data_IF_336784927160
#
_entry.id   IF_336784927160
#
_cell.length_a   1.000
_cell.length_b   1.000
_cell.length_c   1.000
_cell.angle_alpha   90.00
_cell.angle_beta   90.00
_cell.angle_gamma   90.00
#
_symmetry.space_group_name_H-M   'P 1'
#
loop_
_entity.id
_entity.type
_entity.pdbx_description
1 polymer ?
#
# COMPACT_ATOMS: atom_id res chain seq x y z
N UNK A 1 21.83 -16.92 -7.63
CA UNK A 1 22.80 -16.47 -6.89
C UNK A 1 23.18 -17.32 -5.66
N UNK A 2 24.49 -17.38 -5.84
CA UNK A 2 25.21 -18.23 -4.31
C UNK A 2 25.05 -17.13 -3.58
N UNK A 3 24.29 -17.31 -2.62
CA UNK A 3 25.01 -16.22 -1.11
C UNK A 3 25.33 -17.00 -0.28
N UNK A 4 26.31 -15.90 0.25
CA UNK A 4 27.30 -16.22 1.12
C UNK A 4 26.71 -15.34 2.34
N UNK A 5 26.89 -16.27 3.71
CA UNK A 5 26.93 -15.62 5.20
C UNK A 5 28.39 -14.72 5.62
N UNK A 6 28.43 -13.68 4.84
CA UNK A 6 29.58 -12.81 5.63
C UNK A 6 29.43 -11.66 4.90
N UNK A 7 30.15 -10.67 5.62
CA UNK A 7 29.74 -9.09 6.32
C UNK A 7 30.60 -8.81 4.61
N UNK A 8 31.23 -9.30 4.31
CA UNK A 8 32.45 -9.05 3.06
C UNK A 8 31.21 -8.89 1.29
N UNK A 9 30.81 -10.53 1.53
CA UNK A 9 29.33 -10.72 0.80
C UNK A 9 28.61 -9.84 0.37
N UNK A 10 27.73 -8.93 1.63
CA UNK A 10 27.32 -8.19 1.89
C UNK A 10 27.34 -6.56 1.38
N UNK A 11 28.76 -6.64 1.59
CA UNK A 11 29.65 -5.04 1.04
C UNK A 11 29.67 -5.37 -0.80
N UNK A 12 29.85 -6.93 -1.21
CA UNK A 12 30.09 -6.90 -2.81
C UNK A 12 28.59 -6.37 -3.57
N UNK A 13 27.55 -6.98 -2.74
CA UNK A 13 26.20 -7.11 -3.01
C UNK A 13 25.84 -5.53 -3.15
N UNK A 14 26.20 -4.81 -2.17
CA UNK A 14 25.99 -3.49 -2.21
C UNK A 14 26.98 -2.14 -3.29
N UNK A 15 27.74 -2.84 -3.44
CA UNK A 15 28.56 -2.29 -4.73
C UNK A 15 28.18 -2.42 -6.04
N UNK A 16 27.44 -3.55 -6.13
CA UNK A 16 27.22 -4.11 -7.60
C UNK A 16 25.49 -3.28 -7.38
N UNK A 17 24.67 -2.44 -6.32
CA UNK A 17 23.71 -2.22 -6.64
C UNK A 17 24.06 -0.75 -6.94
N UNK A 18 23.06 -0.71 -8.15
CA UNK A 18 22.72 -0.02 -8.79
C UNK A 18 21.93 1.48 -8.14
N UNK A 19 21.21 1.07 -7.52
CA UNK A 19 20.14 1.85 -6.33
C UNK A 19 20.85 1.97 -4.75
N UNK A 20 21.90 1.83 -4.82
CA UNK A 20 22.60 2.15 -3.65
C UNK A 20 22.97 3.85 -3.07
N UNK A 21 22.99 4.70 -3.85
CA UNK A 21 23.10 6.03 -4.00
C UNK A 21 21.58 6.81 -3.42
N UNK A 22 20.50 6.19 -3.81
CA UNK A 22 19.13 6.87 -3.07
C UNK A 22 19.49 6.95 -1.54
N UNK A 23 19.67 5.49 -0.81
CA UNK A 23 20.28 5.77 0.48
C UNK A 23 20.49 6.94 0.96
N UNK A 24 20.95 8.08 0.35
CA UNK A 24 21.01 9.07 0.69
C UNK A 24 20.32 10.35 0.63
N UNK A 25 19.20 10.25 -0.68
CA UNK A 25 18.24 10.60 -0.41
C UNK A 25 17.32 10.89 0.60
N UNK A 26 17.40 10.14 1.74
CA UNK A 26 16.53 10.02 2.99
C UNK A 26 17.04 10.49 3.95
N UNK A 27 16.63 10.56 4.96
CA UNK A 27 16.93 10.76 6.83
C UNK A 27 16.79 9.45 7.12
N UNK A 28 17.76 8.33 7.81
CA UNK A 28 17.64 7.49 8.72
C UNK A 28 17.76 7.82 9.89
N UNK A 29 17.04 7.37 11.30
CA UNK A 29 17.09 8.02 12.32
C UNK A 29 18.79 7.14 13.16
N UNK A 30 19.08 8.09 13.68
CA UNK A 30 20.27 7.72 14.02
C UNK A 30 19.80 7.14 15.97
N UNK A 31 20.72 6.19 16.04
CA UNK A 31 20.92 5.83 17.48
C UNK A 31 21.66 6.90 18.52
N UNK A 32 21.39 6.66 19.62
CA UNK A 32 22.38 7.79 20.73
C UNK A 32 23.41 7.44 20.58
N UNK A 33 24.46 6.20 19.99
CA UNK A 33 25.88 6.44 19.92
C UNK A 33 25.76 6.94 18.49
N UNK A 34 24.71 7.59 17.70
CA UNK A 34 25.20 8.27 16.40
C UNK A 34 25.28 7.23 15.47
N UNK A 35 24.98 6.22 15.37
CA UNK A 35 25.05 5.45 14.44
C UNK A 35 23.63 5.03 13.85
N UNK A 36 23.81 4.70 12.37
CA UNK A 36 21.93 4.45 12.11
C UNK A 36 21.61 3.31 12.48
N UNK A 37 20.56 3.29 12.40
CA UNK A 37 19.08 2.23 13.03
C UNK A 37 19.30 1.14 11.77
N UNK A 38 19.19 0.10 11.60
CA UNK A 38 18.55 -0.61 10.94
C UNK A 38 17.39 -0.70 10.86
N UNK A 39 16.77 0.23 9.95
CA UNK A 39 14.98 0.78 9.84
C UNK A 39 14.72 -0.51 8.60
N UNK A 40 13.63 -1.37 9.36
CA UNK A 40 12.64 -2.29 8.45
C UNK A 40 11.71 -2.26 8.47
N UNK A 41 10.90 -0.65 9.22
CA UNK A 41 10.28 -1.02 9.35
C UNK A 41 8.98 0.42 8.17
N UNK A 42 9.53 -0.14 6.73
CA UNK A 42 9.16 0.97 5.79
C UNK A 42 7.13 -0.06 5.93
N UNK A 43 7.29 -0.65 5.78
CA UNK A 43 5.75 -1.60 5.45
C UNK A 43 4.72 -0.31 6.85
N UNK A 44 5.16 -0.01 8.11
CA UNK A 44 4.55 0.76 8.66
C UNK A 44 4.62 2.53 8.70
N UNK A 45 5.46 3.23 8.36
CA UNK A 45 5.83 4.13 7.99
C UNK A 45 7.02 4.23 7.16
N UNK A 46 7.39 4.71 5.78
CA UNK A 46 8.64 5.34 5.08
C UNK A 46 9.11 6.14 5.81
N UNK A 47 10.62 6.42 5.38
CA UNK A 47 11.24 7.17 5.99
C UNK A 47 10.84 8.42 5.01
N UNK A 48 11.57 9.41 5.68
CA UNK A 48 11.76 10.90 5.10
C UNK A 48 12.45 10.82 4.09
N UNK A 49 11.92 11.87 2.66
CA UNK A 49 12.70 11.96 1.87
C UNK A 49 13.68 13.28 2.20
N UNK A 50 14.85 13.48 1.79
CA UNK A 50 15.42 15.03 2.17
C UNK A 50 14.61 16.07 1.19
N UNK A 51 14.24 16.05 0.11
CA UNK A 51 13.78 16.61 -0.71
C UNK A 51 12.58 16.96 -0.35
N UNK A 52 11.50 16.11 0.54
CA UNK A 52 10.20 16.56 1.28
C UNK A 52 10.23 18.53 1.82
N UNK A 53 11.57 18.68 2.33
CA UNK A 53 11.29 20.11 3.52
C UNK A 53 11.25 21.02 1.99
N UNK A 54 12.29 20.89 0.99
CA UNK A 54 12.30 22.19 0.05
C UNK A 54 10.77 22.42 -0.75
N UNK A 55 10.33 21.24 -0.91
CA UNK A 55 8.91 20.76 -1.62
C UNK A 55 7.62 21.63 -0.79
N UNK A 56 7.66 21.26 0.54
CA UNK A 56 7.02 21.93 1.43
C UNK A 56 7.32 23.52 1.78
N UNK A 57 8.56 23.92 1.78
CA UNK A 57 8.76 25.56 2.16
C UNK A 57 8.78 26.20 1.14
N UNK A 58 8.60 25.80 -0.33
CA UNK A 58 8.07 26.21 -2.09
C UNK A 58 6.41 26.75 -1.57
N UNK A 59 5.72 25.64 -1.08
CA UNK A 59 4.05 26.06 -0.98
C UNK A 59 4.10 27.23 0.09
N UNK A 60 5.09 27.30 1.34
CA UNK A 60 4.48 28.04 2.72
C UNK A 60 5.02 29.72 1.97
N UNK A 61 5.90 29.79 0.73
CA UNK A 61 6.65 30.56 0.46
C UNK A 61 5.50 31.70 -0.35
N UNK A 62 5.13 30.52 -1.19
CA UNK A 62 4.21 30.76 -2.16
C UNK A 62 2.54 31.08 -1.91
N UNK A 63 2.32 30.70 -0.37
CA UNK A 63 1.03 30.97 0.35
C UNK A 63 1.42 32.43 1.12
N UNK A 64 2.36 32.32 1.89
CA UNK A 64 2.57 33.54 2.46
C UNK A 64 2.82 34.89 1.18
N UNK A 65 3.13 34.44 -0.51
CA UNK A 65 3.41 35.85 -1.24
C UNK A 65 2.41 35.88 -1.96
N UNK A 66 1.09 34.81 -2.06
CA UNK A 66 0.02 35.25 -2.95
C UNK A 66 -1.53 34.92 -2.30
N UNK A 67 -1.32 34.04 -1.36
CA UNK A 67 -2.50 33.94 -0.17
C UNK A 67 -3.50 33.64 -1.09
N UNK A 68 -4.96 33.92 -1.55
CA UNK A 68 -5.85 33.10 -2.10
C UNK A 68 -5.12 33.14 -3.67
N UNK A 69 -4.87 33.95 -4.04
CA UNK A 69 -4.00 33.98 -5.73
C UNK A 69 -2.88 32.56 -5.43
N UNK A 70 -2.52 32.22 -5.43
CA UNK A 70 -2.03 31.47 -4.71
C UNK A 70 -2.23 29.73 -5.62
N UNK A 71 -3.86 29.88 -5.70
CA UNK A 71 -4.64 28.96 -6.79
C UNK A 71 -4.12 28.84 -8.06
N UNK A 72 -3.83 30.32 -8.76
CA UNK A 72 -3.50 30.44 -9.97
C UNK A 72 -1.98 30.64 -10.59
N UNK A 73 -1.62 31.18 -9.50
CA UNK A 73 0.13 32.21 -9.73
C UNK A 73 0.88 31.94 -8.78
N UNK A 74 1.13 30.66 -8.17
CA UNK A 74 1.67 29.82 -7.28
C UNK A 74 2.70 29.32 -8.15
N UNK A 75 4.20 28.97 -7.68
CA UNK A 75 4.95 28.21 -8.37
C UNK A 75 4.35 26.74 -9.61
N UNK A 76 3.43 26.26 -8.44
CA UNK A 76 2.72 25.13 -8.75
C UNK A 76 0.99 25.58 -8.28
N UNK A 77 0.62 25.81 -9.35
CA UNK A 77 -0.65 26.34 -8.95
C UNK A 77 -1.34 25.53 -8.10
N UNK A 78 -2.47 25.55 -7.30
CA UNK A 78 -3.05 24.78 -5.96
C UNK A 78 -4.50 24.25 -6.78
N UNK A 79 -5.44 24.94 -7.81
CA UNK A 79 -6.17 24.65 -8.39
C UNK A 79 -6.07 22.86 -8.65
N UNK A 80 -4.88 22.83 -9.63
CA UNK A 80 -5.31 21.84 -10.11
C UNK A 80 -4.25 20.08 -9.69
N UNK A 81 -3.45 20.53 -8.30
CA UNK A 81 -2.40 20.57 -7.80
C UNK A 81 -2.23 18.97 -7.50
N UNK A 82 -3.64 18.26 -7.21
CA UNK A 82 -3.52 16.68 -7.41
C UNK A 82 -3.63 16.33 -8.40
N UNK A 83 -3.42 16.68 -9.74
CA UNK A 83 -3.16 16.34 -10.95
C UNK A 83 -1.80 16.01 -10.75
N UNK A 84 -0.78 16.77 -10.49
CA UNK A 84 0.16 16.61 -10.82
C UNK A 84 0.72 15.28 -10.32
N UNK A 85 -0.08 14.27 -9.37
CA UNK A 85 0.59 13.28 -9.10
C UNK A 85 -0.26 12.42 -10.14
N UNK A 86 -0.90 12.67 -10.41
CA UNK A 86 -1.92 11.33 -11.78
C UNK A 86 -0.70 10.54 -12.31
N UNK A 87 0.09 11.21 -12.75
CA UNK A 87 0.98 10.38 -13.80
C UNK A 87 1.76 9.83 -12.99
N UNK A 88 2.55 9.88 -11.90
CA UNK A 88 3.34 8.79 -11.09
C UNK A 88 2.36 7.99 -10.49
N UNK A 89 1.09 8.11 -9.72
CA UNK A 89 0.18 7.55 -9.38
C UNK A 89 0.20 6.00 -10.27
N UNK A 90 -0.49 6.94 -11.22
CA UNK A 90 -0.55 5.95 -12.70
C UNK A 90 0.65 4.84 -12.85
N UNK A 91 1.77 5.21 -13.39
CA UNK A 91 2.73 4.56 -13.59
C UNK A 91 3.40 2.99 -12.02
N UNK A 92 2.63 3.71 -10.75
CA UNK A 92 3.12 3.11 -9.62
C UNK A 92 2.09 1.68 -9.66
N UNK A 93 0.56 2.06 -9.84
CA UNK A 93 -0.22 0.60 -9.81
C UNK A 93 -1.03 0.22 -11.20
N UNK A 94 -0.26 0.68 -12.46
CA UNK A 94 -0.50 0.31 -13.30
C UNK A 94 -1.47 0.64 -14.00
N UNK A 95 -2.22 2.12 -14.29
CA UNK A 95 -3.39 2.65 -14.63
C UNK A 95 -3.33 3.77 -15.42
N UNK A 96 -4.22 4.50 -16.16
CA UNK A 96 -4.08 5.39 -16.62
C UNK A 96 -4.31 6.39 -15.65
N UNK A 97 -3.90 7.86 -16.64
CA UNK A 97 -4.20 8.94 -15.43
C UNK A 97 -5.28 9.08 -15.19
N UNK A 98 -6.24 9.27 -16.04
CA UNK A 98 -7.54 9.13 -15.45
C UNK A 98 -8.17 8.30 -14.84
N UNK A 99 -7.44 7.42 -14.41
CA UNK A 99 -8.16 6.34 -13.53
C UNK A 99 -7.87 6.45 -12.16
N UNK A 100 -6.55 7.50 -11.53
CA UNK A 100 -5.85 7.82 -10.25
C UNK A 100 -6.72 8.90 -9.71
N UNK A 101 -6.84 9.10 -8.47
CA UNK A 101 -6.35 11.01 -7.80
C UNK A 101 -6.21 10.68 -6.71
N UNK A 102 -5.51 11.20 -6.49
CA UNK A 102 -5.15 11.67 -4.63
C UNK A 102 -6.24 12.55 -4.06
N UNK A 103 -6.42 11.96 -3.15
CA UNK A 103 -7.90 12.16 -2.56
C UNK A 103 -7.85 11.83 -0.60
N UNK A 104 -8.19 11.93 0.26
CA UNK A 104 -9.11 12.10 1.56
C UNK A 104 -7.46 10.80 2.60
N UNK A 105 -7.88 9.92 3.15
CA UNK A 105 -6.91 8.57 3.82
C UNK A 105 -7.39 7.65 3.48
N UNK A 106 -7.05 6.56 3.59
CA UNK A 106 -7.15 5.59 2.86
C UNK A 106 -8.53 4.47 2.99
N UNK A 107 -9.01 4.84 4.64
CA UNK A 107 -10.06 4.09 5.00
C UNK A 107 -11.37 4.91 4.39
N UNK A 108 -11.44 6.15 4.42
CA UNK A 108 -12.51 7.19 3.67
C UNK A 108 -12.65 6.99 1.98
N UNK A 109 -11.06 6.41 1.59
CA UNK A 109 -11.46 6.08 0.52
C UNK A 109 -11.99 4.84 -0.10
N UNK A 110 -12.19 3.88 1.25
CA UNK A 110 -12.58 2.32 1.11
C UNK A 110 -14.04 2.77 0.97
N UNK A 111 -14.63 3.35 2.11
CA UNK A 111 -15.74 4.07 2.52
C UNK A 111 -16.29 4.53 0.85
N UNK A 112 -16.18 5.45 0.83
CA UNK A 112 -16.30 5.96 -0.56
C UNK A 112 -16.74 5.00 -1.99
N UNK A 113 -15.18 3.97 -2.13
CA UNK A 113 -15.56 3.13 -3.36
C UNK A 113 -16.85 2.16 -2.92
N UNK A 114 -16.81 1.70 -1.86
CA UNK A 114 -18.34 0.56 -1.28
C UNK A 114 -19.17 1.29 -1.03
N UNK A 115 -19.89 2.22 -1.36
CA UNK A 115 -20.88 3.32 -1.87
C UNK A 115 -21.24 3.30 -3.36
N UNK A 116 -20.15 3.12 -3.84
CA UNK A 116 -20.41 3.24 -5.35
C UNK A 116 -20.41 1.37 -5.53
N UNK A 117 -19.52 0.39 -5.34
CA UNK A 117 -19.53 -0.97 -5.89
C UNK A 117 -19.89 -1.69 -5.14
N UNK A 118 -20.15 -1.86 -3.63
CA UNK A 118 -21.07 -2.35 -3.06
C UNK A 118 -22.09 -1.89 -2.89
N UNK A 119 -22.97 -3.37 -4.34
CA UNK A 119 -24.53 -2.43 -4.50
C UNK A 119 -25.51 -3.97 -4.04
N UNK A 120 -25.56 -4.07 -2.60
CA UNK A 120 -26.38 -5.43 -2.57
C UNK A 120 -27.91 -5.45 -2.57
N UNK A 121 -28.20 -6.75 -2.75
CA UNK A 121 -29.68 -6.98 -3.07
C UNK A 121 -29.95 -8.38 -2.04
N UNK A 122 -31.21 -8.39 -1.35
CA UNK A 122 -31.22 -9.54 -1.28
C UNK A 122 -31.08 -10.98 -1.20
N UNK A 123 -30.75 -11.01 -3.12
CA UNK A 123 -30.11 -11.83 -3.54
C UNK A 123 -28.64 -12.60 -3.62
N UNK A 124 -28.11 -11.31 -3.63
CA UNK A 124 -26.78 -10.77 -3.50
C UNK A 124 -26.02 -9.95 -2.60
N UNK A 125 -25.67 -9.80 -1.64
CA UNK A 125 -25.36 -8.81 -0.85
C UNK A 125 -23.96 -9.74 -0.03
N UNK A 126 -23.18 -10.71 0.21
CA UNK A 126 -22.01 -10.85 0.31
C UNK A 126 -20.86 -10.59 0.12
N UNK A 127 -19.70 -10.06 0.51
CA UNK A 127 -18.66 -9.45 0.93
C UNK A 127 -17.55 -10.93 1.13
N UNK A 128 -16.77 -11.06 -0.03
CA UNK A 128 -15.58 -11.68 0.44
C UNK A 128 -14.24 -10.51 0.96
N UNK A 129 -13.23 -11.29 2.23
CA UNK A 129 -12.58 -10.85 2.53
C UNK A 129 -11.63 -11.75 3.43
N UNK A 130 -10.60 -11.21 3.78
CA UNK A 130 -9.82 -11.96 4.20
C UNK A 130 -9.88 -12.09 5.53
N UNK A 131 -10.25 -13.86 6.42
CA UNK A 131 -10.22 -13.83 7.16
C UNK A 131 -9.66 -13.30 8.89
N UNK A 132 -8.37 -12.60 8.36
CA UNK A 132 -7.01 -11.80 9.18
C UNK A 132 -7.13 -10.50 8.54
N UNK A 133 -7.53 -10.17 7.88
CA UNK A 133 -7.36 -9.06 7.06
C UNK A 133 -7.41 -7.60 8.31
N UNK A 134 -6.58 -6.08 8.00
CA UNK A 134 -6.42 -5.89 8.94
C UNK A 134 -7.41 -4.76 9.53
N UNK A 135 -7.81 -4.98 10.91
CA UNK A 135 -8.82 -4.57 11.35
C UNK A 135 -9.60 -3.46 10.97
N UNK A 136 -9.14 -2.27 10.20
CA UNK A 136 -9.52 -1.30 9.58
C UNK A 136 -10.32 -1.53 8.22
N UNK A 137 -10.34 -2.59 7.48
CA UNK A 137 -10.76 -3.04 6.31
C UNK A 137 -12.13 -4.17 6.57
N UNK A 138 -11.72 -4.61 8.19
CA UNK A 138 -13.08 -5.76 8.44
C UNK A 138 -13.98 -4.75 9.54
N UNK A 139 -13.39 -3.55 9.64
CA UNK A 139 -15.12 -2.54 10.57
C UNK A 139 -15.18 -1.76 9.31
N UNK A 140 -14.62 -1.71 8.84
CA UNK A 140 -14.95 -1.36 7.09
C UNK A 140 -16.09 -1.70 6.19
N UNK A 141 -15.97 -2.79 6.37
CA UNK A 141 -16.47 -3.93 5.44
C UNK A 141 -17.84 -4.08 5.90
N UNK A 142 -17.71 -4.34 7.49
CA UNK A 142 -18.85 -4.58 8.49
C UNK A 142 -19.91 -3.70 8.68
N UNK A 143 -19.05 -2.07 8.65
CA UNK A 143 -20.41 -1.39 8.75
C UNK A 143 -20.98 -1.04 7.77
N UNK A 144 -20.42 -1.53 6.40
CA UNK A 144 -21.27 -1.16 5.01
C UNK A 144 -22.08 -2.17 4.97
N UNK A 145 -21.88 -3.32 5.48
CA UNK A 145 -22.94 -4.43 5.15
C UNK A 145 -23.86 -4.20 6.03
N UNK A 146 -23.95 -3.28 7.33
CA UNK A 146 -25.02 -2.95 8.50
C UNK A 146 -25.50 -1.62 7.64
N UNK A 147 -24.92 -0.53 7.35
CA UNK A 147 -25.49 0.81 6.59
C UNK A 147 -26.41 -0.06 5.67
N UNK A 148 -26.15 -0.99 4.93
CA UNK A 148 -27.18 -1.43 3.88
C UNK A 148 -28.28 -2.47 4.81
N UNK A 149 -28.30 -2.01 5.87
CA UNK A 149 -29.32 -3.36 6.45
C UNK A 149 -29.33 -4.76 6.43
N UNK A 150 -28.39 -5.45 6.22
CA UNK A 150 -27.95 -7.23 6.58
C UNK A 150 -26.76 -7.50 7.93
N UNK A 151 -26.90 -8.53 8.25
CA UNK A 151 -26.12 -9.00 9.15
C UNK A 151 -24.56 -9.35 9.00
N UNK A 152 -23.62 -8.81 9.46
CA UNK A 152 -22.44 -9.08 8.74
C UNK A 152 -22.27 -11.21 9.08
N UNK A 153 -22.87 -11.23 10.06
CA UNK A 153 -22.89 -12.99 10.32
C UNK A 153 -23.22 -13.57 9.01
N UNK A 154 -24.28 -13.57 8.53
CA UNK A 154 -25.07 -13.92 6.90
C UNK A 154 -24.26 -13.26 5.90
N UNK A 155 -23.27 -12.20 5.79
CA UNK A 155 -22.89 -11.53 4.45
C UNK A 155 -21.72 -11.40 4.40
N UNK A 156 -20.83 -11.64 5.41
CA UNK A 156 -18.96 -11.45 5.37
C UNK A 156 -18.77 -12.83 5.33
N UNK A 157 -17.94 -13.43 3.91
CA UNK A 157 -17.64 -14.67 3.73
C UNK A 157 -15.98 -14.33 4.06
N UNK A 158 -15.37 -14.65 5.04
CA UNK A 158 -13.56 -14.49 5.52
C UNK A 158 -12.98 -15.88 5.34
N UNK A 159 -11.97 -15.75 3.84
CA UNK A 159 -10.69 -16.73 4.00
C UNK A 159 -10.24 -16.84 4.72
N UNK A 160 -9.79 -18.02 5.06
CA UNK A 160 -8.85 -18.63 6.06
C UNK A 160 -7.90 -19.29 5.35
N UNK A 161 -6.30 -19.63 5.48
CA UNK A 161 -5.55 -20.51 5.11
C UNK A 161 -6.37 -21.80 5.40
N UNK A 162 -5.73 -23.09 5.24
CA UNK A 162 -5.70 -24.70 5.50
C UNK A 162 -5.25 -24.49 7.17
N UNK A 163 -5.40 -25.56 7.50
CA UNK A 163 -5.04 -25.76 8.84
C UNK A 163 -3.39 -26.16 8.75
N UNK A 164 -2.64 -25.38 9.57
CA UNK A 164 -1.20 -25.77 9.16
C UNK A 164 -0.47 -25.06 7.86
N UNK A 165 -1.48 -24.01 7.52
CA UNK A 165 -1.04 -22.98 6.39
C UNK A 165 -1.07 -21.47 6.99
N UNK A 166 -0.16 -20.34 6.27
CA UNK A 166 0.02 -19.55 6.50
C UNK A 166 -0.78 -18.52 5.41
N UNK A 167 -0.77 -18.72 4.53
CA UNK A 167 -1.25 -18.18 2.80
C UNK A 167 -2.73 -19.06 2.22
N UNK A 168 -3.34 -17.95 2.09
CA UNK A 168 -4.50 -18.58 1.22
C UNK A 168 -4.21 -18.78 0.34
N UNK A 169 -4.77 -20.30 -0.89
CA UNK A 169 -4.54 -20.62 -2.05
C UNK A 169 -5.74 -19.81 -2.93
N UNK A 170 -5.49 -19.87 -3.91
CA UNK A 170 -5.93 -19.06 -4.88
C UNK A 170 -6.97 -20.56 -5.49
N UNK A 171 -6.79 -21.71 -5.15
CA UNK A 171 -8.20 -22.62 -5.60
C UNK A 171 -8.86 -22.21 -3.93
N UNK A 172 -8.97 -22.10 -3.17
CA UNK A 172 -9.89 -22.03 -2.35
C UNK A 172 -10.68 -20.91 -2.68
N UNK A 173 -9.98 -19.69 -3.19
CA UNK A 173 -10.67 -18.50 -3.53
C UNK A 173 -11.72 -19.12 -4.82
N UNK A 174 -10.83 -19.65 -5.50
CA UNK A 174 -11.37 -19.98 -6.71
C UNK A 174 -13.23 -20.63 -6.47
N UNK A 175 -12.80 -21.91 -5.45
CA UNK A 175 -14.29 -22.59 -5.22
C UNK A 175 -15.06 -21.80 -4.58
N UNK A 176 -15.06 -21.23 -3.45
CA UNK A 176 -15.80 -19.94 -2.88
C UNK A 176 -16.45 -19.17 -4.38
N UNK A 177 -15.91 -18.71 -4.85
CA UNK A 177 -16.39 -17.88 -6.25
C UNK A 177 -17.21 -18.73 -6.65
N UNK A 178 -17.03 -19.82 -7.24
CA UNK A 178 -17.61 -20.95 -7.97
C UNK A 178 -19.29 -21.10 -7.06
N UNK A 179 -19.08 -21.78 -6.14
CA UNK A 179 -20.10 -22.06 -5.23
C UNK A 179 -21.05 -20.81 -4.93
N UNK A 180 -20.67 -19.82 -4.31
CA UNK A 180 -21.29 -18.99 -3.90
C UNK A 180 -21.81 -17.62 -4.75
N UNK A 181 -20.68 -17.45 -6.09
CA UNK A 181 -20.97 -16.03 -6.88
C UNK A 181 -21.70 -15.49 -7.05
N UNK A 182 -23.09 -16.11 -7.26
CA UNK A 182 -24.22 -15.47 -7.37
C UNK A 182 -25.01 -14.86 -5.98
N UNK A 183 -24.35 -15.17 -4.74
CA UNK A 183 -25.07 -14.22 -3.84
C UNK A 183 -23.81 -13.32 -3.30
N UNK A 184 -22.28 -13.00 -3.69
CA UNK A 184 -21.26 -12.36 -3.36
C UNK A 184 -21.72 -11.19 -4.52
N UNK A 185 -21.72 -9.87 -4.00
CA UNK A 185 -21.95 -8.47 -4.20
C UNK A 185 -20.35 -7.75 -4.34
N UNK A 186 -19.00 -8.45 -3.80
CA UNK A 186 -17.93 -7.63 -3.82
C UNK A 186 -17.14 -8.40 -3.31
N UNK A 187 -15.60 -9.11 -4.22
CA UNK A 187 -14.35 -8.92 -3.38
C UNK A 187 -13.76 -7.70 -2.84
N UNK A 188 -13.36 -7.72 -1.66
CA UNK A 188 -12.53 -6.32 -1.01
C UNK A 188 -11.33 -7.31 -0.43
N UNK A 189 -10.39 -7.54 -0.63
CA UNK A 189 -8.62 -8.20 -0.29
C UNK A 189 -7.68 -7.26 -0.44
N UNK A 190 -6.97 -7.40 0.73
CA UNK A 190 -5.46 -6.55 0.55
C UNK A 190 -4.94 -7.46 -0.88
N UNK A 191 -3.69 -6.12 -1.80
CA UNK A 191 -2.97 -6.78 -2.94
C UNK A 191 -1.73 -7.60 -1.57
N UNK A 192 -1.87 -7.05 -0.89
CA UNK A 192 -0.64 -7.59 -0.38
C UNK A 192 -1.13 -7.75 1.31
N UNK A 193 -1.12 -9.28 2.03
CA UNK A 193 -1.53 -9.16 3.04
C UNK A 193 -0.64 -8.80 4.50
N UNK A 194 -1.14 -7.52 5.07
CA UNK A 194 -0.40 -6.87 6.19
C UNK A 194 0.30 -8.04 7.10
N UNK A 195 -0.28 -9.17 7.61
CA UNK A 195 0.56 -10.05 8.21
C UNK A 195 1.66 -10.87 8.04
N UNK A 196 1.10 -11.91 6.86
CA UNK A 196 2.12 -12.51 6.12
C UNK A 196 2.97 -12.24 5.33
N UNK A 197 2.40 -10.98 4.54
CA UNK A 197 3.47 -10.69 3.25
C UNK A 197 2.86 -10.97 1.69
N UNK A 198 1.82 -12.07 1.86
CA UNK A 198 1.31 -12.64 0.89
C UNK A 198 0.83 -11.25 -0.10
N UNK A 199 0.91 -12.25 -1.65
CA UNK A 199 0.59 -11.59 -2.44
C UNK A 199 -0.42 -12.36 -3.29
N UNK A 200 -1.80 -11.84 -3.36
CA UNK A 200 -2.50 -12.20 -4.20
C UNK A 200 -2.52 -11.92 -5.78
N UNK A 201 -3.06 -13.00 -6.71
CA UNK A 201 -3.31 -12.89 -7.62
C UNK A 201 -4.32 -12.01 -8.25
N UNK A 202 -4.09 -11.05 -8.28
CA UNK A 202 -5.22 -10.13 -9.02
C UNK A 202 -5.79 -10.22 -10.46
N UNK A 203 -5.16 -10.48 -11.36
CA UNK A 203 -5.94 -11.28 -12.60
C UNK A 203 -6.56 -12.12 -12.63
N UNK A 204 -6.14 -13.22 -11.85
CA UNK A 204 -7.47 -14.35 -11.68
C UNK A 204 -8.44 -14.09 -11.20
N UNK A 205 -8.41 -13.48 -9.54
CA UNK A 205 -9.37 -12.96 -8.49
C UNK A 205 -10.29 -12.28 -9.43
N UNK A 206 -9.48 -10.95 -10.44
CA UNK A 206 -10.84 -10.32 -10.79
C UNK A 206 -11.30 -11.18 -12.01
N UNK A 207 -10.82 -11.61 -12.95
CA UNK A 207 -10.89 -12.53 -13.89
C UNK A 207 -12.04 -13.49 -13.30
N UNK A 208 -12.26 -14.34 -12.64
CA UNK A 208 -13.01 -15.34 -12.00
C UNK A 208 -14.51 -14.23 -11.33
N UNK A 209 -14.03 -13.61 -10.57
CA UNK A 209 -15.48 -12.53 -9.96
C UNK A 209 -16.27 -11.90 -10.95
N UNK A 210 -15.34 -11.48 -11.87
CA UNK A 210 -16.05 -11.04 -13.34
C UNK A 210 -16.89 -12.00 -14.08
N UNK A 211 -16.30 -13.04 -13.93
CA UNK A 211 -17.52 -14.00 -15.00
C UNK A 211 -18.89 -14.26 -13.90
N UNK A 212 -18.64 -13.98 -13.06
CA UNK A 212 -20.13 -14.09 -11.86
C UNK A 212 -20.49 -13.04 -11.63
N UNK A 213 -20.43 -11.73 -12.53
CA UNK A 213 -21.02 -10.92 -12.34
C UNK A 213 -20.55 -10.02 -10.62
N UNK A 214 -19.21 -9.60 -10.05
CA UNK A 214 -18.88 -9.73 -8.52
C UNK A 214 -17.90 -8.35 -9.07
N UNK A 215 -18.06 -7.71 -8.54
CA UNK A 215 -17.22 -6.55 -8.14
C UNK A 215 -15.84 -6.94 -7.66
N UNK A 216 -14.84 -6.21 -7.81
CA UNK A 216 -13.99 -6.72 -7.15
C UNK A 216 -12.85 -5.21 -7.02
N UNK A 217 -12.39 -5.21 -5.70
CA UNK A 217 -11.50 -3.39 -5.21
C UNK A 217 -10.58 -3.91 -4.29
N UNK A 218 -9.73 -3.74 -4.00
CA UNK A 218 -8.30 -3.82 -3.63
C UNK A 218 -7.62 -2.62 -2.46
N UNK A 219 -7.70 -3.58 -1.20
CA UNK A 219 -6.42 -2.15 -0.30
C UNK A 219 -4.86 -2.44 -0.67
N UNK A 220 -4.33 -1.55 -1.27
CA UNK A 220 -2.65 -1.47 -1.96
C UNK A 220 -2.08 -0.93 -0.48
N UNK A 221 -2.61 -0.89 0.85
CA UNK A 221 -1.43 -0.17 2.10
C UNK A 221 -0.31 -1.05 1.69
N UNK A 222 -0.31 -2.18 1.42
CA UNK A 222 1.16 -3.07 1.22
C UNK A 222 1.56 -3.01 -0.44
N UNK A 223 0.70 -2.86 -0.65
CA UNK A 223 1.08 -3.13 -2.68
C UNK A 223 1.94 -1.77 -3.31
N UNK A 224 1.08 -0.93 -3.26
CA UNK A 224 1.99 0.10 -4.00
C UNK A 224 3.00 0.67 -3.37
N UNK A 225 3.51 0.78 -4.72
CA UNK A 225 5.38 0.49 -4.55
C UNK A 225 6.05 0.17 -3.78
N UNK A 226 5.45 -1.33 -3.60
CA UNK A 226 6.33 -2.52 -3.21
C UNK A 226 6.34 -3.68 -4.16
N UNK A 227 5.49 -3.55 -5.32
CA UNK A 227 5.18 -4.62 -5.86
C UNK A 227 5.06 -4.33 -6.95
N UNK A 228 4.94 -5.11 -8.36
CA UNK A 228 4.74 -4.22 -9.84
C UNK A 228 2.85 -4.34 -9.62
N UNK A 229 1.92 -3.51 -10.51
CA UNK A 229 0.87 -3.68 -10.38
C UNK A 229 0.54 -3.14 -11.89
N UNK A 230 -0.80 -4.13 -12.31
CA UNK A 230 -1.09 -3.52 -13.35
C UNK A 230 -2.48 -3.78 -13.65
N UNK A 231 -2.97 -2.90 -12.46
CA UNK A 231 -4.50 -2.74 -12.23
C UNK A 231 -5.89 -2.38 -13.39
N UNK A 232 -5.17 -1.58 -14.65
CA UNK A 232 -5.74 -1.50 -15.37
C UNK A 232 -6.24 -2.42 -16.68
N UNK A 233 -5.04 -3.43 -16.87
CA UNK A 233 -4.61 -4.50 -17.43
C UNK A 233 -5.62 -5.47 -16.68
N UNK A 234 -5.66 -5.71 -15.68
CA UNK A 234 -6.58 -6.76 -14.56
C UNK A 234 -7.52 -6.27 -14.63
N UNK A 235 -8.15 -5.05 -14.77
CA UNK A 235 -9.74 -4.92 -15.32
C UNK A 235 -9.98 -4.74 -13.91
N UNK A 236 -9.24 -4.72 -12.40
CA UNK A 236 -9.79 -4.44 -10.91
C UNK A 236 -11.03 -3.12 -11.25
N UNK A 237 -12.19 -3.50 -10.47
CA UNK A 237 -13.23 -1.83 -10.93
C UNK A 237 -12.53 -1.20 -9.80
N UNK A 238 -11.94 -1.01 -8.95
CA UNK A 238 -11.27 0.01 -7.58
C UNK A 238 -10.09 -0.87 -6.84
N UNK A 239 -9.54 0.39 -6.54
CA UNK A 239 -8.40 0.21 -5.49
C UNK A 239 -8.10 1.36 -4.38
N UNK A 240 -7.21 1.39 -3.43
CA UNK A 240 -7.14 2.01 -2.47
C UNK A 240 -6.13 1.81 -1.89
N UNK A 241 -4.94 2.90 -1.22
CA UNK A 241 -3.96 2.89 -0.61
C UNK A 241 -3.14 4.14 0.22
N UNK A 242 -2.93 4.05 1.34
CA UNK A 242 -2.17 4.92 1.81
C UNK A 242 -0.44 5.29 1.01
N UNK A 243 -0.24 6.66 1.70
CA UNK A 243 1.21 7.30 0.43
C UNK A 243 2.19 7.05 2.15
N UNK A 244 1.61 6.98 3.34
CA UNK A 244 2.73 7.03 3.97
C UNK A 244 3.92 6.02 4.37
N UNK A 245 3.48 4.59 3.60
CA UNK A 245 4.33 3.71 4.12
C UNK A 245 5.33 3.25 3.00
N UNK A 246 5.30 2.71 1.88
CA UNK A 246 6.40 2.15 0.78
C UNK A 246 6.15 3.24 0.10
N UNK A 247 5.39 4.17 -0.08
CA UNK A 247 5.62 5.62 -1.21
C UNK A 247 6.34 6.91 0.06
N UNK A 248 6.79 6.48 1.38
CA UNK A 248 7.74 7.38 1.75
C UNK A 248 6.59 9.09 2.32
N UNK A 249 5.64 9.64 2.14
CA UNK A 249 5.08 10.40 1.90
C UNK A 249 4.57 11.29 3.14
N UNK A 250 5.10 10.67 4.15
CA UNK A 250 5.34 11.58 5.91
C UNK A 250 3.65 11.02 6.69
N UNK A 251 3.78 11.22 7.77
CA UNK A 251 2.80 10.49 8.77
C UNK A 251 1.31 10.93 8.40
N UNK A 252 0.61 10.85 8.31
CA UNK A 252 -1.01 10.75 8.05
C UNK A 252 -1.10 11.65 6.44
N UNK A 253 -0.13 11.02 4.95
CA UNK A 253 -0.72 11.46 3.88
C UNK A 253 -1.41 11.52 3.28
N UNK A 254 -1.83 12.14 2.55
CA UNK A 254 -3.23 12.14 1.72
C UNK A 254 -3.14 10.74 0.62
N UNK A 255 -4.12 9.85 0.63
CA UNK A 255 -4.21 8.55 0.00
C UNK A 255 -4.23 8.89 -1.36
N UNK A 256 -4.42 7.41 -2.09
CA UNK A 256 -4.83 7.17 -3.41
C UNK A 256 -6.22 6.48 -3.88
N UNK A 257 -6.66 6.58 -4.25
CA UNK A 257 -7.79 5.80 -5.09
C UNK A 257 -7.78 5.68 -6.77
N UNK A 258 -7.61 4.20 -7.22
CA UNK A 258 -7.73 4.13 -8.63
C UNK A 258 -9.30 3.74 -8.89
N UNK A 259 -9.90 4.41 -9.67
CA UNK A 259 -11.55 3.69 -10.33
C UNK A 259 -10.89 3.29 -12.01
N UNK A 260 -11.30 2.25 -12.24
CA UNK A 260 -11.16 1.79 -13.41
C UNK A 260 -12.21 2.35 -14.44
N UNK A 261 -11.68 2.86 -15.94
CA UNK A 261 -11.97 4.09 -16.89
C UNK A 261 -13.53 3.37 -17.10
N UNK A 262 -13.62 2.12 -17.43
CA UNK A 262 -15.29 1.16 -17.73
C UNK A 262 -16.59 1.89 -16.47
N UNK A 263 -15.87 2.83 -15.50
CA UNK A 263 -16.75 2.83 -14.70
C UNK A 263 -17.20 4.67 -14.80
N UNK A 264 -15.97 4.98 -15.58
CA UNK A 264 -16.27 7.02 -15.36
C UNK A 264 -17.59 7.71 -16.18
N UNK A 265 -18.10 6.73 -16.73
CA UNK A 265 -19.37 7.57 -17.42
C UNK A 265 -20.87 6.80 -17.02
N UNK A 266 -20.63 6.26 -15.85
CA UNK A 266 -21.95 5.26 -15.56
C UNK A 266 -22.48 5.83 -14.43
N UNK A 267 -23.81 5.65 -14.33
CA UNK A 267 -24.35 6.35 -12.80
C UNK A 267 -24.30 5.48 -11.60
N UNK A 268 -23.15 5.33 -11.85
CA UNK A 268 -22.54 4.70 -9.97
C UNK A 268 -23.13 5.64 -9.21
N UNK A 269 -23.85 4.99 -8.02
CA UNK A 269 -23.88 5.83 -6.61
C UNK A 269 -22.54 6.38 -6.22
N UNK A 270 -22.63 8.08 -5.72
CA UNK A 270 -21.40 8.23 -4.74
C UNK A 270 -21.47 9.83 -4.34
N UNK A 271 -21.16 9.54 -2.99
CA UNK A 271 -21.21 10.93 -2.40
C UNK A 271 -20.46 11.79 -3.27
N UNK A 272 -20.84 12.87 -3.14
CA UNK A 272 -20.99 14.07 -4.23
C UNK A 272 -20.42 15.39 -3.42
N UNK A 273 -19.43 15.70 -3.64
CA UNK A 273 -18.97 16.93 -3.97
C UNK A 273 -18.13 17.90 -4.59
N UNK A 274 -18.34 19.71 -4.20
CA UNK A 274 -17.95 20.41 -4.72
C UNK A 274 -16.19 19.56 -6.24
N UNK A 275 -15.75 19.32 -5.29
CA UNK A 275 -14.35 19.09 -6.29
C UNK A 275 -14.47 18.07 -7.40
N UNK A 276 -15.42 17.07 -7.07
CA UNK A 276 -15.81 16.06 -8.16
C UNK A 276 -16.24 16.47 -9.27
N UNK A 277 -17.04 17.76 -8.93
CA UNK A 277 -17.92 18.53 -10.17
C UNK A 277 -16.79 19.11 -11.19
N UNK A 278 -17.63 18.99 -12.47
CA UNK A 278 -16.71 19.53 -13.82
C UNK A 278 -16.43 20.82 -13.64
N UNK A 279 -14.91 20.86 -14.23
CA UNK A 279 -14.02 22.13 -14.18
C UNK A 279 -14.28 23.10 -14.84
N UNK A 280 -15.15 22.62 -16.08
CA UNK A 280 -15.66 24.30 -16.80
C UNK A 280 -16.92 24.96 -16.09
N UNK A 281 -17.80 24.36 -15.65
CA UNK A 281 -18.67 24.72 -14.66
C UNK A 281 -19.10 24.77 -13.28
N UNK A 282 -17.67 24.26 -12.74
CA UNK A 282 -17.40 24.27 -11.26
C UNK A 282 -17.83 25.48 -10.80
N UNK A 283 -17.23 26.85 -11.15
CA UNK A 283 -17.12 28.26 -10.69
C UNK A 283 -18.76 29.08 -11.00
N UNK A 284 -19.64 28.22 -11.85
CA UNK A 284 -20.94 28.66 -11.83
C UNK A 284 -21.96 28.48 -10.95
N UNK A 285 -21.35 27.99 -9.55
CA UNK A 285 -22.16 26.88 -9.06
C UNK A 285 -23.46 26.74 -9.71
N UNK A 286 -23.30 25.26 -10.34
CA UNK A 286 -24.72 24.59 -11.00
C UNK A 286 -25.40 24.24 -9.55
N UNK A 287 -26.68 23.69 -9.77
CA UNK A 287 -27.70 22.82 -8.45
C UNK A 287 -27.35 21.78 -8.58
N UNK A 288 -27.05 21.66 -10.31
CA UNK A 288 -27.18 19.44 -10.13
C UNK A 288 -25.26 19.48 -10.61
N UNK A 289 -24.92 18.17 -9.92
CA UNK A 289 -23.88 17.72 -9.85
C UNK A 289 -23.34 17.18 -10.83
N UNK A 290 -22.20 17.59 -11.51
CA UNK A 290 -22.09 16.91 -13.52
C UNK A 290 -20.79 16.67 -13.06
N UNK A 291 -20.63 14.75 -12.47
CA UNK A 291 -19.21 14.41 -11.99
C UNK A 291 -18.00 14.48 -13.27
N UNK A 292 -16.58 14.91 -13.35
CA UNK A 292 -15.58 14.51 -14.25
C UNK A 292 -15.90 13.55 -14.09
N UNK A 293 -15.79 12.82 -15.51
CA UNK A 293 -15.61 11.54 -16.04
C UNK A 293 -13.93 11.09 -15.84
N UNK A 294 -13.48 11.06 -14.97
CA UNK A 294 -12.34 10.26 -14.50
C UNK A 294 -12.31 9.59 -12.97
N UNK A 295 -11.51 8.92 -12.45
CA UNK A 295 -11.17 9.03 -10.54
C UNK A 295 -11.70 10.15 -10.08
N UNK A 296 -11.39 11.36 -10.56
CA UNK A 296 -11.55 13.12 -10.01
C UNK A 296 -12.82 12.91 -9.97
N UNK A 297 -13.92 12.44 -10.55
CA UNK A 297 -15.34 12.53 -10.00
C UNK A 297 -15.93 12.21 -8.84
N UNK A 298 -14.71 11.32 -8.03
CA UNK A 298 -15.12 10.94 -6.57
C UNK A 298 -14.37 11.67 -5.45
N UNK A 299 -13.93 13.09 -6.02
CA UNK A 299 -13.56 13.87 -4.99
C UNK A 299 -14.86 14.46 -4.32
N UNK A 300 -14.60 15.20 -3.13
CA UNK A 300 -15.70 15.92 -2.50
C UNK A 300 -14.81 16.87 -1.92
N UNK A 301 -13.90 17.26 -1.53
CA UNK A 301 -13.46 18.86 -1.17
C UNK A 301 -11.93 19.28 -1.97
N UNK A 302 -11.32 20.29 -1.37
CA UNK A 302 -10.10 21.05 -2.12
C UNK A 302 -8.96 19.93 -1.92
N UNK A 303 -8.23 19.63 -2.50
CA UNK A 303 -6.98 18.86 -2.10
C UNK A 303 -6.14 19.19 -1.00
N UNK A 304 -5.58 18.98 -0.08
CA UNK A 304 -5.08 19.38 0.87
C UNK A 304 -3.26 19.51 0.46
N UNK A 305 -3.22 20.94 0.10
CA UNK A 305 -1.36 21.33 -0.68
C UNK A 305 -0.16 20.75 -0.09
N UNK A 306 -0.33 20.96 1.33
CA UNK A 306 0.95 21.15 1.71
C UNK A 306 1.21 19.45 2.46
N UNK A 307 0.22 18.31 2.40
CA UNK A 307 -0.02 17.09 2.10
C UNK A 307 0.18 16.43 0.76
N UNK A 308 -0.27 16.82 -0.05
CA UNK A 308 0.37 16.55 -1.07
C UNK A 308 1.57 17.09 -1.89
N UNK A 309 2.13 18.16 -1.62
CA UNK A 309 4.05 18.34 -1.62
C UNK A 309 4.77 17.63 -1.04
N UNK A 310 4.29 16.81 -0.02
CA UNK A 310 5.25 15.55 0.63
C UNK A 310 5.39 14.60 -0.35
N UNK A 311 4.05 13.98 -0.93
CA UNK A 311 3.72 12.99 -1.60
C UNK A 311 4.72 13.26 -3.20
N UNK A 312 4.79 14.62 -3.84
CA UNK A 312 5.33 14.81 -4.78
C UNK A 312 6.75 14.92 -4.88
N UNK A 313 7.24 15.13 -3.53
CA UNK A 313 8.57 15.18 -3.23
C UNK A 313 9.09 13.12 -3.78
N UNK A 314 8.15 12.42 -2.65
CA UNK A 314 8.69 11.13 -2.87
C UNK A 314 8.62 10.60 -3.91
N UNK A 315 7.10 11.20 -4.89
CA UNK A 315 6.73 10.17 -6.22
C UNK A 315 8.27 10.92 -7.15
N UNK A 316 8.71 11.49 -6.91
CA UNK A 316 9.65 12.49 -7.56
C UNK A 316 11.05 11.29 -7.68
N UNK A 317 11.36 10.69 -6.41
CA UNK A 317 12.39 9.45 -6.30
C UNK A 317 11.85 8.17 -7.31
N UNK A 318 10.54 8.22 -7.39
CA UNK A 318 10.40 6.92 -7.80
C UNK A 318 9.86 6.89 -9.28
N UNK A 319 9.59 8.54 -9.35
CA UNK A 319 9.72 8.69 -11.22
C UNK A 319 10.95 8.59 -11.76
N UNK A 320 12.14 8.62 -11.06
CA UNK A 320 13.14 8.25 -11.25
C UNK A 320 14.08 7.38 -11.44
N UNK A 321 13.79 6.24 -10.30
CA UNK A 321 13.92 4.75 -10.03
C UNK A 321 13.13 4.23 -11.32
N UNK A 322 11.93 4.29 -11.29
CA UNK A 322 10.64 3.16 -11.58
C UNK A 322 10.84 1.66 -11.02
N UNK A 323 9.70 1.65 -11.22
CA UNK A 323 8.99 0.27 -10.32
C UNK A 323 9.94 -1.14 -10.46
N UNK A 324 10.42 -1.58 -11.63
CA UNK A 324 11.00 -2.37 -12.02
C UNK A 324 12.27 -2.64 -11.74
N UNK A 325 13.05 -1.51 -11.25
CA UNK A 325 14.39 -1.88 -10.39
C UNK A 325 14.16 -2.10 -8.96
N UNK A 326 12.88 -1.25 -8.49
CA UNK A 326 12.35 -1.66 -7.28
C UNK A 326 12.38 -3.01 -7.08
N UNK A 327 11.31 -3.13 -7.87
CA UNK A 327 11.17 -4.81 -7.31
C UNK A 327 11.76 -5.60 -7.80
N UNK A 328 13.18 -5.71 -8.72
CA UNK A 328 14.36 -6.18 -8.76
C UNK A 328 15.13 -5.96 -7.51
N UNK A 329 15.74 -4.98 -6.89
CA UNK A 329 16.10 -5.04 -5.72
C UNK A 329 15.61 -5.89 -4.85
N UNK A 330 13.90 -5.43 -4.11
CA UNK A 330 13.25 -6.37 -3.46
C UNK A 330 13.60 -7.41 -3.36
N UNK A 331 13.22 -8.21 -4.57
CA UNK A 331 13.91 -9.72 -4.61
C UNK A 331 14.99 -10.15 -4.13
N UNK A 332 16.36 -9.42 -4.60
CA UNK A 332 17.48 -9.68 -4.25
C UNK A 332 17.50 -9.33 -2.68
N UNK A 333 16.74 -8.16 -2.38
CA UNK A 333 17.47 -8.10 -1.16
C UNK A 333 16.56 -9.24 0.23
N UNK A 334 15.25 -9.07 -0.06
CA UNK A 334 14.50 -10.58 0.45
C UNK A 334 15.07 -11.78 -0.02
N UNK A 335 15.52 -12.12 -0.78
CA UNK A 335 16.16 -13.86 -1.26
C UNK A 335 16.88 -13.59 -0.63
N UNK A 336 18.67 -12.62 -0.24
CA UNK A 336 19.24 -12.81 0.77
C UNK A 336 19.05 -13.08 2.18
N UNK A 337 18.08 -12.04 2.85
CA UNK A 337 17.32 -12.28 3.77
C UNK A 337 16.93 -13.34 4.65
N UNK A 338 16.07 -14.08 3.59
CA UNK A 338 15.53 -15.61 3.78
C UNK A 338 16.80 -16.85 3.77
N UNK A 339 17.92 -16.50 2.86
CA UNK A 339 19.18 -17.60 2.78
C UNK A 339 19.34 -16.73 4.38
N UNK A 340 20.03 -15.64 4.96
CA UNK A 340 20.81 -16.13 6.03
C UNK A 340 19.72 -16.06 7.05
N UNK A 341 18.30 -15.77 7.30
CA UNK A 341 17.25 -16.88 8.17
C UNK A 341 17.07 -18.16 7.91
N UNK A 342 17.56 -18.79 7.09
CA UNK A 342 17.58 -20.15 6.85
C UNK A 342 19.24 -20.47 7.28
N UNK A 343 20.04 -20.07 7.51
CA UNK A 343 21.41 -20.18 7.69
C UNK A 343 21.79 -20.10 9.52
N UNK A 344 20.71 -19.74 10.19
CA UNK A 344 20.80 -20.20 11.57
C UNK A 344 20.03 -21.49 11.90
N UNK A 345 20.75 -21.72 12.64
CA UNK A 345 20.50 -23.61 13.14
C UNK A 345 19.57 -23.46 14.53
N UNK A 346 18.00 -22.80 14.13
CA UNK A 346 17.41 -22.36 15.09
C UNK A 346 15.80 -23.31 15.05
N UNK A 347 15.24 -23.65 15.60
CA UNK A 347 13.74 -23.85 15.94
C UNK A 347 12.96 -22.99 16.49
N UNK A 348 13.45 -21.58 16.75
CA UNK A 348 12.85 -20.92 17.60
C UNK A 348 11.57 -19.76 16.49
N UNK A 349 11.88 -19.70 15.31
CA UNK A 349 11.55 -18.70 14.34
C UNK A 349 11.49 -19.57 13.04
N UNK A 350 10.40 -19.43 12.29
CA UNK A 350 9.49 -19.65 10.89
C UNK A 350 9.55 -18.26 10.25
N UNK A 351 9.99 -18.49 8.97
CA UNK A 351 9.52 -17.90 7.78
C UNK A 351 8.21 -17.86 7.00
N UNK A 352 6.87 -17.01 7.94
CA UNK A 352 5.43 -17.67 7.09
C UNK A 352 5.20 -16.52 6.41
N UNK A 353 6.06 -15.84 5.61
CA UNK A 353 5.74 -15.30 4.13
C UNK A 353 5.81 -16.05 2.59
N UNK A 354 4.98 -16.12 2.25
CA UNK A 354 5.18 -17.23 0.90
C UNK A 354 6.50 -16.89 0.15
N UNK A 355 6.45 -17.36 -1.36
CA UNK A 355 7.92 -17.26 -2.12
C UNK A 355 7.69 -15.64 -3.27
N UNK A 356 6.00 -15.40 -3.59
CA UNK A 356 6.29 -14.49 -3.88
C UNK A 356 4.91 -13.53 -3.35
N UNK A 357 6.05 -12.43 -3.35
CA UNK A 357 6.11 -11.43 -2.26
C UNK A 357 6.64 -9.84 -2.39
N UNK A 358 6.24 -9.16 -1.95
CA UNK A 358 7.12 -7.69 -1.90
C UNK A 358 8.07 -7.78 -1.00
N UNK A 359 9.06 -6.44 -0.46
CA UNK A 359 9.70 -6.20 -0.04
C UNK A 359 9.54 -6.67 1.90
N UNK A 360 8.47 -7.16 2.17
CA UNK A 360 7.91 -7.56 3.79
C UNK A 360 9.10 -9.01 3.76
N UNK A 361 9.29 -9.78 4.56
CA UNK A 361 9.22 -11.00 5.29
C UNK A 361 8.42 -10.63 6.67
N UNK A 362 7.60 -11.34 7.27
CA UNK A 362 7.06 -12.43 8.56
C UNK A 362 7.97 -13.17 8.99
N UNK A 363 8.11 -13.22 10.45
CA UNK A 363 9.01 -14.20 10.98
C UNK A 363 8.59 -14.21 12.12
N UNK A 364 7.64 -15.64 12.12
CA UNK A 364 6.89 -16.76 13.53
C UNK A 364 8.08 -16.56 14.60
N UNK A 365 7.84 -15.92 15.81
CA UNK A 365 8.41 -16.60 17.02
C UNK A 365 7.70 -18.00 17.76
N UNK A 366 8.49 -18.66 17.38
CA UNK A 366 7.84 -20.00 18.31
C UNK A 366 7.38 -19.74 19.96
N UNK A 367 6.52 -19.91 19.87
CA UNK A 367 5.98 -19.81 21.85
C UNK A 367 6.11 -18.66 21.70
N UNK A 368 5.59 -17.32 20.84
CA UNK A 368 5.29 -15.68 21.10
C UNK A 368 6.03 -15.10 21.85
N UNK A 369 7.29 -15.36 22.31
CA UNK A 369 8.25 -14.66 22.97
C UNK A 369 8.39 -13.29 22.77
N UNK A 370 7.37 -11.93 22.99
CA UNK A 370 7.76 -10.90 22.37
C UNK A 370 9.57 -10.08 22.92
N UNK A 371 9.86 -11.03 24.05
CA UNK A 371 11.45 -10.84 24.50
C UNK A 371 12.36 -10.57 23.26
N UNK A 372 12.13 -11.79 22.15
CA UNK A 372 13.29 -11.63 21.15
C UNK A 372 13.09 -10.02 20.12
N UNK A 373 11.84 -9.61 19.93
CA UNK A 373 11.75 -8.33 19.51
C UNK A 373 12.49 -7.14 20.28
N UNK A 374 12.05 -7.67 21.62
CA UNK A 374 12.36 -6.39 22.53
C UNK A 374 14.29 -6.27 22.34
N UNK A 375 14.84 -7.20 22.50
CA UNK A 375 16.20 -7.76 22.78
C UNK A 375 16.97 -6.78 21.07
N UNK A 376 16.12 -7.35 20.05
CA UNK A 376 17.04 -6.47 18.77
C UNK A 376 16.34 -5.10 18.54
N UNK A 377 15.68 -4.42 19.46
CA UNK A 377 15.21 -3.34 19.00
C UNK A 377 16.10 -2.18 19.93
N UNK A 378 16.45 -3.19 21.06
CA UNK A 378 17.44 -2.50 21.55
C UNK A 378 18.46 -2.47 21.50
N UNK A 379 19.24 -3.32 20.76
CA UNK A 379 20.40 -3.33 19.67
C UNK A 379 20.22 -2.47 18.10
N UNK A 380 19.15 -1.38 18.12
CA UNK A 380 19.61 -0.69 16.94
C UNK A 380 18.53 -1.41 15.67
N UNK A 381 17.83 -2.38 15.85
CA UNK A 381 16.34 -2.48 15.03
C UNK A 381 15.53 -1.70 15.13
N UNK A 382 14.76 -1.44 13.70
CA UNK A 382 13.37 -1.44 13.88
C UNK A 382 12.83 -1.70 12.94
N UNK A 383 11.88 -2.60 13.33
CA UNK A 383 11.18 -3.51 12.94
C UNK A 383 9.54 -3.89 13.82
N UNK A 384 8.75 -4.39 13.39
CA UNK A 384 7.09 -4.34 13.26
C UNK A 384 6.77 -5.35 14.31
N UNK A 385 6.29 -5.25 15.25
CA UNK A 385 6.00 -6.73 16.04
C UNK A 385 4.01 -6.67 15.90
N UNK A 386 4.00 -7.68 15.66
CA UNK A 386 2.27 -8.09 15.47
C UNK A 386 1.60 -9.33 16.36
N UNK A 387 0.96 -9.05 17.43
CA UNK A 387 0.76 -10.15 18.10
C UNK A 387 -0.37 -11.31 16.96
N UNK A 388 0.12 -12.57 17.48
CA UNK A 388 0.14 -12.86 18.79
C UNK A 388 2.22 -13.12 18.89
N UNK A 389 2.40 -13.35 17.61
CA UNK A 389 4.07 -13.64 17.46
C UNK A 389 5.14 -13.94 16.29
N UNK A 390 4.39 -12.86 15.63
CA UNK A 390 5.14 -12.29 14.46
C UNK A 390 5.95 -10.78 14.46
N UNK A 391 7.10 -11.01 13.89
CA UNK A 391 8.14 -9.96 13.69
C UNK A 391 8.22 -9.78 12.35
N UNK A 392 7.88 -8.55 11.73
CA UNK A 392 7.91 -8.26 10.23
C UNK A 392 9.12 -7.01 10.31
N UNK A 393 9.79 -7.89 9.14
CA UNK A 393 10.68 -6.49 8.62
C UNK A 393 10.91 -6.18 6.77
N UNK A 394 10.68 -5.56 6.78
CA UNK A 394 10.26 -5.08 5.32
C UNK A 394 11.69 -3.97 4.91
N UNK A 395 12.83 -4.83 4.05
CA UNK A 395 13.72 -4.14 4.06
C UNK A 395 13.62 -3.40 2.44
N UNK A 396 13.29 -2.19 2.49
CA UNK A 396 12.63 -1.02 1.36
C UNK A 396 13.78 -0.87 0.29
N UNK A 397 14.11 -1.08 -1.07
CA UNK A 397 15.10 -0.62 -2.04
C UNK A 397 15.65 0.38 -2.04
N UNK A 398 14.66 1.71 -1.60
CA UNK A 398 15.06 2.82 -2.05
C UNK A 398 16.34 2.97 -0.63
N UNK A 399 16.31 2.27 0.54
CA UNK A 399 17.14 2.81 1.59
C UNK A 399 18.07 1.96 2.37
N UNK A 400 17.52 0.44 1.98
CA UNK A 400 17.84 -0.45 2.80
C UNK A 400 19.22 -0.90 1.85
N UNK A 401 20.07 -1.65 2.60
CA UNK A 401 21.30 -2.02 2.32
C UNK A 401 21.72 -3.58 1.95
N UNK A 402 22.51 -4.41 1.75
CA UNK A 402 22.77 -5.79 1.95
C UNK A 402 23.38 -5.90 3.24
N UNK A 403 23.73 -4.79 3.71
CA UNK A 403 24.80 -5.01 4.77
C UNK A 403 23.41 -4.25 5.90
N UNK A 404 22.29 -3.90 5.55
CA UNK A 404 21.35 -3.62 7.24
C UNK A 404 20.73 -4.96 7.23
N UNK A 405 21.02 -5.76 5.75
CA UNK A 405 20.29 -7.16 5.80
C UNK A 405 20.87 -7.83 7.02
N UNK A 406 22.60 -8.14 6.39
CA UNK A 406 23.24 -9.00 6.98
C UNK A 406 23.06 -8.44 8.59
N UNK A 407 23.39 -7.10 8.65
CA UNK A 407 23.47 -6.72 10.21
C UNK A 407 22.05 -7.10 11.23
N UNK A 408 21.14 -7.06 10.39
CA UNK A 408 19.98 -7.80 10.93
C UNK A 408 19.95 -8.76 11.20
N UNK A 409 20.05 -9.87 10.53
CA UNK A 409 20.24 -11.03 10.55
C UNK A 409 21.94 -11.73 11.92
N UNK A 410 22.58 -10.81 11.96
CA UNK A 410 23.86 -10.48 12.82
C UNK A 410 23.19 -10.51 14.65
N UNK A 411 22.10 -9.55 14.55
CA UNK A 411 21.47 -8.99 15.72
C UNK A 411 20.58 -9.75 15.97
N UNK A 412 19.97 -10.54 15.17
CA UNK A 412 18.91 -11.70 15.42
C UNK A 412 19.59 -12.94 15.95
N UNK A 413 20.73 -13.63 15.11
CA UNK A 413 20.98 -15.02 15.78
C UNK A 413 21.85 -14.42 16.72
N UNK A 414 22.47 -13.33 17.42
CA UNK A 414 23.03 -13.12 18.63
C UNK A 414 21.95 -12.94 19.65
N UNK A 415 20.47 -13.13 19.20
CA UNK A 415 19.40 -12.99 20.40
C UNK A 415 18.53 -14.24 20.36
N UNK A 416 18.81 -15.21 19.25
CA UNK A 416 18.03 -16.65 19.16
C UNK A 416 19.15 -17.56 20.13
#
# INVERSE_FOLDING_TARGET
MNYKDTANFALELDAEDELRSYRNEFHIPLQKNGEPHVYMCGNSLGLQPKRTKQFLIQELDDWATFGVEGHFHAKNPWLPYHEFLSESYAKIVGAKNSEVVAMNTLTVNLHLMMVSFYRPSKKRHKIIIEGDAFPSDIYAVESQIKHHGFLPESSLIKLRPRDGESAIRIEDISAIIERDGYEIALIMLGGVNYYTGQVFDFEVITKLAHNKGINVGFDLAHAAGNIKLELHNWGVDFAVWCSYKYLNSGPGSVAGAFVHEKHHNTNLPRFAGWWGHNKEDRFKMPDKFNPIASAEGWQLSNPPILSLAAIRASLSIFDEVGMDKLVSKSIKLTDYLVFLLNSINTDRIEIITPKERGCQLSIRVKNGDKKLFDSITVKGVIADWREPDVIRVAPIPLYNSFQDVFKFHTILEEEL
#
